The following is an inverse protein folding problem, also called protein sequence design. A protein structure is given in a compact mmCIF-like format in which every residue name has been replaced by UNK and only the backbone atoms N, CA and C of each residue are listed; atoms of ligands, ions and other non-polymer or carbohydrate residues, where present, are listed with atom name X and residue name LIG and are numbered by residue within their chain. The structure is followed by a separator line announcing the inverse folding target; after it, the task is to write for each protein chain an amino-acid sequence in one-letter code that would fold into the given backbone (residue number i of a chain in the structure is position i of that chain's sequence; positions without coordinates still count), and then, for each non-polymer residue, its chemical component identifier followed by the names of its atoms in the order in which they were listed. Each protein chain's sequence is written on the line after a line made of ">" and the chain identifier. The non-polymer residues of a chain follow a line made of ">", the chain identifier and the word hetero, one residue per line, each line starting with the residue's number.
data_IF_292406155709
#
_entry.id   IF_292406155709
#
_cell.length_a   1.000
_cell.length_b   1.000
_cell.length_c   1.000
_cell.angle_alpha   90.00
_cell.angle_beta   90.00
_cell.angle_gamma   90.00
#
_symmetry.space_group_name_H-M   'P 1'
#
loop_
_entity.id
_entity.type
_entity.pdbx_description
1 polymer ?
#
# COMPACT_ATOMS: atom_id res chain seq x y z
N UNK A 1 -7.31 51.99 9.19
CA UNK A 1 -6.14 52.40 8.15
C UNK A 1 -4.91 51.75 9.07
N UNK A 2 -4.41 51.22 8.53
CA UNK A 2 -4.00 50.91 7.40
C UNK A 2 -3.07 49.56 7.14
N UNK A 3 -3.24 48.49 7.03
CA UNK A 3 -2.22 47.08 6.58
C UNK A 3 -1.07 47.42 6.10
N UNK A 4 -0.08 46.94 6.51
CA UNK A 4 1.36 47.22 5.96
C UNK A 4 1.27 45.71 5.25
N UNK A 5 1.49 45.83 3.78
CA UNK A 5 1.84 44.18 3.08
C UNK A 5 3.02 43.80 3.09
N UNK A 6 3.57 42.16 3.23
CA UNK A 6 4.90 41.42 2.97
C UNK A 6 5.30 42.22 1.50
N UNK A 7 6.39 42.09 1.28
CA UNK A 7 7.10 42.27 0.03
C UNK A 7 7.48 41.11 -0.03
N UNK A 8 7.39 39.75 -0.92
CA UNK A 8 8.28 38.87 -0.87
C UNK A 8 8.42 38.87 -2.75
N UNK A 9 9.61 39.12 -2.85
CA UNK A 9 10.63 39.30 -4.15
C UNK A 9 10.73 37.49 -4.75
N UNK A 10 9.63 38.09 -6.32
CA UNK A 10 9.68 36.79 -7.04
C UNK A 10 11.33 36.96 -7.68
N UNK A 11 12.18 36.47 -7.97
CA UNK A 11 13.29 36.51 -8.80
C UNK A 11 12.73 35.66 -9.95
N UNK A 12 12.40 36.26 -11.12
CA UNK A 12 11.87 35.54 -12.41
C UNK A 12 12.91 34.97 -13.44
N UNK A 13 13.47 33.53 -13.44
CA UNK A 13 14.62 33.20 -13.90
C UNK A 13 14.09 33.01 -15.32
N UNK A 14 14.42 33.69 -16.31
CA UNK A 14 14.10 33.88 -17.81
C UNK A 14 14.85 32.28 -17.96
N UNK A 15 13.93 31.32 -18.78
CA UNK A 15 14.84 30.16 -18.68
C UNK A 15 14.19 30.10 -21.11
N UNK A 16 15.59 30.50 -21.37
CA UNK A 16 15.39 30.27 -23.34
C UNK A 16 14.98 28.78 -23.38
N UNK A 17 14.12 28.95 -24.06
CA UNK A 17 13.32 27.93 -24.94
C UNK A 17 13.77 27.71 -25.92
N UNK A 18 14.70 26.77 -26.43
CA UNK A 18 15.61 26.29 -27.59
C UNK A 18 14.38 25.35 -28.59
N UNK A 19 14.10 25.67 -29.37
CA UNK A 19 13.67 24.74 -30.29
C UNK A 19 14.06 23.90 -31.39
N UNK A 20 14.00 22.73 -31.68
CA UNK A 20 14.33 22.06 -33.18
C UNK A 20 13.34 20.75 -32.83
N UNK A 21 13.16 20.68 -34.47
CA UNK A 21 11.88 19.80 -34.63
C UNK A 21 12.20 18.22 -34.71
N UNK A 22 11.01 17.78 -35.08
CA UNK A 22 10.78 15.98 -34.61
C UNK A 22 11.10 15.63 -36.30
N UNK A 23 11.64 14.35 -36.40
CA UNK A 23 11.13 13.24 -37.87
C UNK A 23 11.23 12.15 -37.32
N UNK A 24 11.00 11.01 -37.64
CA UNK A 24 11.29 9.81 -38.03
C UNK A 24 10.99 8.48 -36.93
N UNK A 25 9.76 7.51 -37.06
CA UNK A 25 9.91 6.53 -36.30
C UNK A 25 10.81 5.17 -36.69
N UNK A 26 12.00 4.59 -35.56
CA UNK A 26 12.73 3.91 -36.13
C UNK A 26 13.17 2.67 -34.51
N UNK A 27 13.34 1.27 -35.21
CA UNK A 27 12.97 0.25 -34.24
C UNK A 27 13.78 -0.27 -33.42
N UNK A 28 13.23 -0.65 -32.03
CA UNK A 28 13.69 -1.29 -30.98
C UNK A 28 15.48 -1.39 -30.69
N UNK A 29 15.52 -1.30 -29.43
CA UNK A 29 16.65 -1.38 -28.23
C UNK A 29 16.09 -1.50 -26.86
N UNK A 30 16.37 -2.56 -26.13
CA UNK A 30 16.36 -2.26 -24.99
C UNK A 30 17.04 -1.68 -23.85
N UNK A 31 16.10 -0.73 -22.91
CA UNK A 31 16.64 0.86 -22.26
C UNK A 31 17.85 0.08 -21.57
N UNK A 32 19.00 1.01 -21.64
CA UNK A 32 19.89 1.70 -20.35
C UNK A 32 19.18 2.43 -19.54
N UNK A 33 18.74 1.96 -18.16
CA UNK A 33 18.66 2.69 -16.98
C UNK A 33 18.85 4.13 -17.25
N UNK A 34 17.92 5.11 -17.34
CA UNK A 34 18.05 6.39 -17.63
C UNK A 34 18.70 6.97 -15.86
N UNK A 35 19.66 7.29 -15.64
CA UNK A 35 20.00 7.71 -14.29
C UNK A 35 18.86 8.86 -14.02
N UNK A 36 18.20 8.22 -12.50
CA UNK A 36 17.28 9.27 -11.86
C UNK A 36 17.46 10.54 -11.63
N UNK A 37 16.57 11.53 -12.31
CA UNK A 37 16.72 12.82 -12.55
C UNK A 37 16.53 13.58 -11.21
N UNK A 38 17.51 14.80 -11.01
CA UNK A 38 17.68 15.07 -9.83
C UNK A 38 16.55 15.69 -9.03
N UNK A 39 15.08 15.99 -9.93
CA UNK A 39 14.28 16.08 -9.19
C UNK A 39 13.55 14.86 -8.39
N UNK A 40 14.10 13.79 -9.16
CA UNK A 40 13.33 12.21 -8.71
C UNK A 40 13.85 12.15 -7.18
N UNK A 41 15.39 12.16 -7.03
CA UNK A 41 15.86 12.45 -5.67
C UNK A 41 15.77 13.49 -4.77
N UNK A 42 15.30 14.80 -5.33
CA UNK A 42 14.55 15.67 -4.16
C UNK A 42 13.31 15.18 -3.74
N UNK A 43 12.60 14.42 -4.93
CA UNK A 43 11.48 14.14 -4.54
C UNK A 43 11.28 12.88 -3.21
N UNK A 44 12.10 12.06 -3.35
CA UNK A 44 12.56 10.93 -2.60
C UNK A 44 12.72 11.57 -1.34
N UNK A 45 14.12 12.03 -0.51
CA UNK A 45 14.62 13.18 -0.49
C UNK A 45 13.13 13.29 1.02
N UNK A 46 12.58 14.28 -0.49
CA UNK A 46 11.24 15.03 0.94
C UNK A 46 10.30 14.06 1.34
N UNK A 47 9.86 13.22 0.16
CA UNK A 47 9.15 11.94 0.72
C UNK A 47 9.41 11.25 2.33
N UNK A 48 10.85 10.79 2.18
CA UNK A 48 11.28 10.42 3.11
C UNK A 48 11.46 11.53 4.57
N UNK A 49 12.06 12.27 4.51
CA UNK A 49 11.86 13.39 6.04
C UNK A 49 10.65 13.64 6.00
N UNK A 50 9.42 13.56 5.10
CA UNK A 50 7.78 13.13 5.41
C UNK A 50 7.57 11.90 6.26
N UNK A 51 8.23 11.09 5.99
CA UNK A 51 7.70 9.62 6.41
C UNK A 51 8.17 8.90 7.49
N UNK A 52 9.86 9.51 7.88
CA UNK A 52 10.39 9.06 8.89
C UNK A 52 10.14 9.53 10.70
N UNK A 53 9.59 10.20 10.40
CA UNK A 53 9.41 10.72 12.43
C UNK A 53 7.68 9.54 12.73
N UNK A 54 6.87 9.25 11.24
CA UNK A 54 5.47 9.18 11.22
C UNK A 54 5.38 7.16 11.58
N UNK A 55 6.54 6.38 10.67
CA UNK A 55 6.17 5.23 10.86
C UNK A 55 7.80 4.82 12.09
N UNK A 56 7.22 3.50 12.50
CA UNK A 56 7.62 2.55 13.09
C UNK A 56 9.14 2.41 12.66
N UNK A 57 10.47 2.88 13.74
CA UNK A 57 11.50 2.33 13.34
C UNK A 57 12.29 1.27 13.18
N UNK A 58 12.85 0.48 12.34
CA UNK A 58 13.39 -0.83 12.47
C UNK A 58 13.76 -1.33 13.84
N UNK A 59 13.09 -2.35 14.40
CA UNK A 59 13.85 -2.72 16.24
C UNK A 59 15.41 -2.56 15.98
N UNK A 60 15.52 -1.71 16.90
CA UNK A 60 17.01 -1.22 16.90
C UNK A 60 17.65 -2.44 17.92
N UNK A 61 18.79 -3.33 18.09
CA UNK A 61 19.33 -4.10 19.07
C UNK A 61 19.47 -3.25 20.63
N UNK A 62 19.20 -3.16 21.15
CA UNK A 62 18.95 -1.83 22.24
C UNK A 62 17.75 -1.52 22.69
N UNK A 63 16.75 -1.93 21.86
CA UNK A 63 15.34 -2.09 22.33
C UNK A 63 13.99 -2.61 22.12
N UNK A 64 14.89 -4.22 22.22
CA UNK A 64 13.61 -5.49 22.14
C UNK A 64 12.51 -5.42 22.74
N UNK A 65 11.93 -4.17 23.74
CA UNK A 65 10.94 -4.50 24.14
C UNK A 65 9.83 -3.37 23.97
N UNK A 66 9.65 -2.64 23.15
CA UNK A 66 8.63 -1.83 22.92
C UNK A 66 7.83 -2.10 21.56
N UNK A 67 8.46 -2.98 20.65
CA UNK A 67 7.77 -3.33 19.76
C UNK A 67 7.01 -4.83 19.81
N UNK A 68 7.29 -5.30 20.83
CA UNK A 68 7.18 -6.91 21.06
C UNK A 68 5.57 -7.08 22.13
N UNK A 69 5.19 -6.23 22.22
CA UNK A 69 4.10 -6.08 22.96
C UNK A 69 2.25 -5.65 22.68
N UNK A 70 2.83 -5.41 21.29
CA UNK A 70 1.35 -5.21 20.53
C UNK A 70 1.23 -6.45 19.87
N UNK A 71 -0.22 -6.74 19.93
CA UNK A 71 -1.10 -7.98 19.72
C UNK A 71 -1.44 -8.22 18.29
N UNK A 72 -0.84 -6.88 17.50
CA UNK A 72 -1.63 -6.65 16.09
C UNK A 72 -0.40 -5.67 15.42
N UNK A 73 -0.40 -6.10 14.10
CA UNK A 73 0.74 -5.07 13.16
C UNK A 73 -0.18 -3.41 13.53
N UNK A 74 1.64 -2.28 13.31
CA UNK A 74 1.05 -1.57 12.99
C UNK A 74 0.05 -0.59 11.73
N UNK A 75 -0.65 -0.16 11.97
CA UNK A 75 -1.90 -0.38 10.69
C UNK A 75 -1.62 1.15 10.50
N UNK A 76 -0.88 1.50 8.89
CA UNK A 76 -1.03 2.49 8.23
C UNK A 76 -2.40 2.80 7.06
N UNK A 77 -3.35 3.53 7.37
CA UNK A 77 -4.16 3.95 6.11
C UNK A 77 -4.11 4.88 5.54
N UNK A 78 -3.98 4.62 4.17
CA UNK A 78 -3.59 5.42 3.17
C UNK A 78 -4.81 5.66 2.09
N UNK A 79 -5.16 6.53 1.46
CA UNK A 79 -5.92 6.89 0.19
C UNK A 79 -5.90 8.56 -0.57
N UNK A 80 -6.47 8.39 -1.67
CA UNK A 80 -5.91 9.48 -2.42
C UNK A 80 -7.50 10.48 -2.13
N UNK A 81 -7.80 11.10 -2.24
CA UNK A 81 -9.64 11.92 -2.63
C UNK A 81 -9.28 13.28 -3.26
N UNK A 82 -9.94 13.61 -4.04
CA UNK A 82 -10.55 14.86 -4.51
C UNK A 82 -10.55 16.24 -3.37
N UNK A 83 -10.57 17.56 -3.65
CA UNK A 83 -11.12 18.08 -2.83
C UNK A 83 -12.28 19.17 -2.48
N UNK A 84 -13.52 18.29 -3.11
CA UNK A 84 -14.60 18.04 -2.15
C UNK A 84 -14.83 16.12 -1.89
N UNK A 85 -13.44 15.42 -1.58
CA UNK A 85 -13.83 14.44 -0.61
C UNK A 85 -14.30 13.18 -1.17
N UNK A 86 -13.94 13.12 -2.41
CA UNK A 86 -14.29 12.07 -3.30
C UNK A 86 -12.68 10.72 -3.96
N UNK A 87 -13.24 9.81 -3.72
CA UNK A 87 -12.02 8.82 -3.80
C UNK A 87 -12.20 7.67 -5.23
N UNK A 88 -13.28 7.96 -5.62
CA UNK A 88 -13.76 7.25 -7.17
C UNK A 88 -15.03 7.91 -7.74
N UNK A 89 -14.48 7.70 -9.09
CA UNK A 89 -15.25 8.31 -9.84
C UNK A 89 -17.00 7.90 -9.88
N UNK A 90 -17.95 8.41 -10.85
CA UNK A 90 -19.37 7.62 -11.09
C UNK A 90 -19.17 6.51 -11.54
N UNK A 91 -20.02 5.14 -11.28
CA UNK A 91 -19.84 3.83 -11.26
C UNK A 91 -18.55 3.12 -10.73
N UNK A 92 -17.81 3.77 -9.97
CA UNK A 92 -16.38 3.21 -9.27
C UNK A 92 -15.36 2.75 -9.94
N UNK A 93 -15.15 3.93 -10.98
CA UNK A 93 -14.15 3.80 -11.73
C UNK A 93 -12.88 5.05 -11.05
N UNK A 94 -11.70 4.35 -11.56
CA UNK A 94 -10.30 5.06 -10.75
C UNK A 94 -10.13 6.18 -11.10
N UNK A 95 -9.44 7.36 -10.31
CA UNK A 95 -9.23 8.61 -10.28
C UNK A 95 -8.17 8.95 -10.56
N UNK A 96 -6.95 9.10 -11.17
CA UNK A 96 -5.55 9.58 -11.16
C UNK A 96 -5.67 10.95 -10.45
N UNK A 97 -5.93 11.12 -9.48
CA UNK A 97 -6.29 12.51 -8.92
C UNK A 97 -4.72 13.43 -8.69
N UNK A 98 -3.76 11.76 -7.42
CA UNK A 98 -2.99 12.52 -7.33
C UNK A 98 -1.75 12.78 -8.45
N UNK A 99 -0.29 13.29 -8.22
CA UNK A 99 1.09 13.65 -9.33
C UNK A 99 1.71 12.83 -8.99
N UNK A 100 3.03 12.92 -9.27
CA UNK A 100 4.12 11.93 -9.51
C UNK A 100 4.55 12.27 -8.06
N UNK A 101 5.09 13.34 -7.57
CA UNK A 101 5.74 13.31 -6.11
C UNK A 101 4.56 12.53 -5.00
N UNK A 102 3.24 12.79 -4.52
CA UNK A 102 2.83 11.98 -3.83
C UNK A 102 3.05 10.54 -4.66
N UNK A 103 2.48 9.82 -5.81
CA UNK A 103 3.00 8.62 -6.03
C UNK A 103 4.46 8.27 -5.55
N UNK A 104 5.53 8.82 -5.80
CA UNK A 104 6.91 8.45 -5.08
C UNK A 104 6.67 7.74 -3.22
N UNK A 105 5.98 9.19 -2.74
CA UNK A 105 5.96 9.22 -1.30
C UNK A 105 5.02 8.36 -1.11
N UNK A 106 3.97 7.56 -2.06
CA UNK A 106 3.26 6.26 -1.34
C UNK A 106 4.02 5.07 -1.86
N UNK A 107 4.95 5.47 -2.95
CA UNK A 107 5.90 4.04 -3.46
C UNK A 107 7.08 3.78 -2.00
N UNK A 108 7.37 5.07 -1.74
CA UNK A 108 8.13 4.92 -0.57
C UNK A 108 7.42 4.10 0.83
N UNK A 109 6.07 4.83 1.10
CA UNK A 109 5.58 4.29 1.94
C UNK A 109 5.42 2.65 1.74
N UNK A 110 5.19 2.23 0.17
CA UNK A 110 4.85 0.79 0.42
C UNK A 110 6.31 -0.01 0.54
N UNK A 111 7.71 0.50 0.58
CA UNK A 111 8.59 -0.26 1.25
C UNK A 111 8.90 -0.51 2.67
N UNK A 112 8.16 0.58 3.25
CA UNK A 112 8.52 0.69 4.48
C UNK A 112 7.61 -0.39 5.41
N UNK A 113 6.81 -1.09 4.42
CA UNK A 113 5.67 -2.19 4.90
C UNK A 113 6.07 -3.44 4.95
N UNK A 114 5.82 -4.08 6.08
CA UNK A 114 5.63 -5.03 5.72
C UNK A 114 4.78 -6.54 4.90
N UNK A 115 3.52 -5.74 4.27
CA UNK A 115 2.00 -5.85 4.08
C UNK A 115 1.74 -4.89 3.47
N UNK A 116 1.07 -4.83 2.45
CA UNK A 116 -0.21 -4.66 1.80
C UNK A 116 -1.24 -4.63 1.28
N UNK A 117 -2.62 -4.64 1.70
CA UNK A 117 -3.55 -4.66 1.73
C UNK A 117 -4.93 -3.64 0.82
N UNK A 118 -5.58 -4.63 0.14
CA UNK A 118 -6.68 -3.94 -0.43
C UNK A 118 -7.63 -5.38 -0.47
N UNK A 119 -9.01 -4.35 -1.05
CA UNK A 119 -10.27 -5.52 -1.33
C UNK A 119 -10.08 -5.84 -2.40
N UNK A 120 -10.43 -7.01 -2.95
CA UNK A 120 -10.73 -7.68 -4.06
C UNK A 120 -11.42 -6.41 -5.17
N UNK A 121 -12.31 -5.68 -5.24
CA UNK A 121 -12.61 -4.54 -5.64
C UNK A 121 -12.00 -3.60 -6.36
N UNK A 122 -10.71 -3.35 -5.53
CA UNK A 122 -9.77 -2.22 -6.04
C UNK A 122 -9.22 -3.27 -7.03
N UNK A 123 -8.83 -4.66 -6.72
CA UNK A 123 -8.41 -5.61 -7.93
C UNK A 123 -8.93 -5.40 -9.22
N UNK A 124 -10.08 -5.88 -8.79
CA UNK A 124 -11.27 -5.84 -10.31
C UNK A 124 -11.23 -4.18 -11.05
N UNK A 125 -11.15 -3.36 -10.62
CA UNK A 125 -11.47 -1.81 -11.05
C UNK A 125 -9.93 -1.63 -11.68
N UNK A 126 -8.86 -1.80 -11.04
CA UNK A 126 -7.65 -1.15 -11.36
C UNK A 126 -6.53 -2.31 -11.94
N UNK A 127 -6.57 -3.63 -11.48
CA UNK A 127 -5.48 -4.69 -11.25
C UNK A 127 -4.05 -4.20 -10.86
N UNK A 128 -4.17 -3.47 -9.93
CA UNK A 128 -2.62 -3.32 -9.57
C UNK A 128 -1.47 -4.12 -9.87
N UNK A 129 -0.45 -3.51 -9.64
CA UNK A 129 1.31 -4.32 -9.05
C UNK A 129 1.26 -4.49 -7.56
N UNK A 130 0.64 -3.67 -6.89
CA UNK A 130 1.16 -3.28 -5.17
C UNK A 130 2.21 -3.62 -5.12
N UNK A 131 3.54 -3.36 -5.64
CA UNK A 131 4.95 -3.24 -5.70
C UNK A 131 5.54 -2.33 -5.87
N UNK A 132 6.96 -2.18 -5.78
CA UNK A 132 7.92 -0.71 -5.33
C UNK A 132 8.61 -0.42 -6.71
N UNK A 133 7.41 0.51 -6.84
CA UNK A 133 8.69 0.77 -9.01
C UNK A 133 8.94 2.16 -9.28
N UNK A 134 8.51 3.09 -8.64
CA UNK A 134 8.69 4.40 -9.03
C UNK A 134 9.54 4.97 -8.17
N UNK A 135 10.65 4.41 -7.14
CA UNK A 135 11.12 4.90 -6.86
C UNK A 135 12.35 5.36 -7.65
N UNK A 136 13.53 6.12 -7.41
CA UNK A 136 14.94 5.71 -7.66
C UNK A 136 15.52 4.50 -7.26
N UNK A 137 16.28 3.96 -7.99
CA UNK A 137 17.37 2.74 -7.09
C UNK A 137 17.84 2.90 -5.74
N UNK A 138 17.47 2.39 -4.94
CA UNK A 138 18.04 2.78 -3.72
C UNK A 138 19.86 2.88 -3.43
N UNK A 139 20.14 3.96 -2.31
CA UNK A 139 21.65 3.53 -2.25
C UNK A 139 22.34 2.22 -2.11
N UNK A 140 23.53 2.48 -2.38
CA UNK A 140 24.06 0.80 -1.79
C UNK A 140 23.97 0.68 -0.69
N UNK A 141 23.62 -0.90 -0.23
CA UNK A 141 23.81 -1.44 0.98
C UNK A 141 25.80 -1.32 1.60
N UNK A 142 25.73 -1.01 2.83
CA UNK A 142 27.26 -1.01 3.22
C UNK A 142 27.78 -1.87 2.75
N UNK A 143 27.35 -2.94 3.24
CA UNK A 143 27.73 -4.29 3.16
C UNK A 143 28.31 -4.32 1.66
N UNK A 144 28.06 -4.19 0.87
CA UNK A 144 28.68 -4.57 -0.90
C UNK A 144 29.85 -3.54 -1.00
N UNK A 145 30.20 -2.44 -0.46
CA UNK A 145 31.69 -1.52 -0.64
C UNK A 145 32.63 -2.27 0.38
N UNK A 146 32.69 -3.08 1.13
CA UNK A 146 33.98 -3.76 1.41
C UNK A 146 34.70 -4.38 0.76
N UNK A 147 34.96 -5.05 -0.02
CA UNK A 147 35.17 -5.76 -1.16
C UNK A 147 36.57 -5.65 -1.50
N UNK A 148 37.20 -4.10 -1.93
CA UNK A 148 38.43 -3.43 -2.84
C UNK A 148 39.23 -2.74 -1.33
N UNK A 149 40.24 -3.28 -0.55
CA UNK A 149 41.74 -2.80 -0.52
C UNK A 149 42.35 -4.28 0.21
N UNK A 150 43.03 -4.84 -0.88
CA UNK A 150 44.73 -5.24 0.28
C UNK A 150 45.75 -5.68 -1.41
N UNK A 151 46.34 -4.71 -1.94
CA UNK A 151 47.72 -4.93 -2.37
C UNK A 151 48.74 -5.31 -1.66
N UNK A 152 49.17 -6.15 -1.16
CA UNK A 152 50.22 -6.50 -0.85
C UNK A 152 51.45 -6.45 -1.54
N UNK A 153 52.64 -5.33 -1.28
CA UNK A 153 54.11 -5.30 -2.07
C UNK A 153 54.47 -6.57 -1.39
N UNK A 154 54.95 -7.56 -2.39
CA UNK A 154 56.02 -8.29 -2.04
C UNK A 154 57.28 -8.63 -2.68
N UNK A 155 58.24 -8.70 -1.98
CA UNK A 155 59.70 -8.34 -1.85
C UNK A 155 60.21 -9.69 -2.70
N UNK A 156 61.14 -9.66 -3.68
CA UNK A 156 61.96 -10.30 -4.70
C UNK A 156 62.61 -11.75 -4.00
N UNK A 157 62.14 -13.00 -4.84
CA UNK A 157 63.45 -14.03 -4.81
C UNK A 157 63.33 -14.05 -6.41
N UNK A 158 64.07 -14.62 -7.00
CA UNK A 158 64.15 -15.44 -8.12
C UNK A 158 64.79 -16.26 -8.27
N UNK A 159 64.35 -17.86 -8.60
CA UNK A 159 64.96 -18.71 -9.58
C UNK A 159 63.98 -20.20 -10.30
N UNK A 160 63.89 -21.14 -11.32
CA UNK A 160 63.69 -22.20 -11.64
C UNK A 160 62.29 -22.32 -12.48
N UNK A 161 62.11 -22.03 -13.46
CA UNK A 161 61.41 -22.71 -14.64
C UNK A 161 61.35 -23.87 -14.18
N UNK A 162 59.82 -24.66 -14.41
CA UNK A 162 59.33 -25.93 -15.01
C UNK A 162 57.57 -25.33 -15.18
N UNK A 163 57.51 -26.13 -16.40
CA UNK A 163 56.02 -25.85 -17.61
C UNK A 163 55.49 -26.63 -16.86
N UNK A 164 53.95 -26.36 -16.59
CA UNK A 164 53.05 -26.39 -16.47
C UNK A 164 51.73 -25.18 -16.57
N UNK A 165 50.82 -24.81 -17.41
CA UNK A 165 50.01 -24.36 -17.61
C UNK A 165 48.42 -24.61 -16.92
N UNK A 166 47.96 -24.30 -15.90
CA UNK A 166 46.82 -24.19 -15.35
C UNK A 166 45.85 -23.78 -16.03
N UNK A 167 44.74 -23.76 -16.77
CA UNK A 167 43.51 -23.06 -17.34
C UNK A 167 43.01 -22.14 -16.21
N UNK A 168 43.53 -20.88 -16.02
CA UNK A 168 42.75 -19.82 -15.00
C UNK A 168 41.81 -20.31 -14.89
N UNK A 169 40.64 -20.74 -15.00
CA UNK A 169 39.39 -20.93 -14.60
C UNK A 169 38.69 -19.37 -13.93
N UNK A 170 38.74 -18.26 -15.18
CA UNK A 170 38.17 -17.24 -14.95
C UNK A 170 36.42 -16.96 -14.25
N UNK A 171 36.44 -17.31 -12.66
CA UNK A 171 35.86 -16.96 -11.93
C UNK A 171 34.78 -15.82 -12.59
N UNK A 172 34.36 -15.89 -13.16
CA UNK A 172 33.20 -14.44 -13.23
C UNK A 172 32.26 -14.17 -12.04
N UNK A 173 32.65 -12.83 -11.08
CA UNK A 173 31.71 -13.46 -10.31
C UNK A 173 30.56 -13.06 -10.94
N UNK A 174 29.32 -13.71 -9.99
CA UNK A 174 28.12 -13.31 -10.89
C UNK A 174 27.63 -11.96 -10.28
N UNK A 175 27.27 -11.03 -11.34
CA UNK A 175 26.92 -9.76 -10.73
C UNK A 175 26.10 -9.76 -9.87
N UNK A 176 26.35 -9.17 -8.64
CA UNK A 176 25.42 -9.14 -7.59
C UNK A 176 23.92 -8.34 -8.03
N UNK A 177 22.96 -8.92 -8.28
CA UNK A 177 21.98 -8.55 -8.59
C UNK A 177 21.54 -6.60 -8.57
N UNK A 178 21.00 -5.80 -8.89
CA UNK A 178 21.29 -4.57 -8.54
C UNK A 178 20.44 -4.20 -7.28
N UNK A 179 20.74 -3.25 -6.34
CA UNK A 179 19.66 -3.09 -5.27
C UNK A 179 18.72 -2.59 -5.69
N UNK A 180 17.66 -3.56 -4.69
CA UNK A 180 15.87 -3.12 -4.95
C UNK A 180 15.26 -2.80 -3.94
N UNK A 181 14.55 -2.05 -3.73
CA UNK A 181 13.48 -1.37 -2.79
C UNK A 181 12.71 -2.69 -2.19
N UNK A 182 12.52 -3.06 -1.20
CA UNK A 182 11.93 -3.74 -0.17
C UNK A 182 10.90 -3.81 -0.74
N UNK A 183 9.65 -5.08 -1.39
CA UNK A 183 7.99 -5.24 -1.83
C UNK A 183 7.38 -5.48 -1.05
N UNK A 184 6.45 -4.88 -0.50
CA UNK A 184 5.40 -5.56 0.69
C UNK A 184 4.45 -7.10 -0.11
N UNK A 185 4.57 -7.85 1.22
CA UNK A 185 3.29 -8.58 0.79
C UNK A 185 1.96 -8.40 -0.02
N UNK A 186 1.28 -8.85 -0.77
CA UNK A 186 0.29 -7.86 -1.24
C UNK A 186 -0.61 -9.15 -0.90
N UNK A 187 -1.72 -8.31 0.30
CA UNK A 187 -3.13 -8.89 1.02
C UNK A 187 -4.30 -8.71 0.32
N UNK A 188 -5.21 -9.42 -0.17
CA UNK A 188 -5.90 -9.14 -0.48
C UNK A 188 -7.83 -9.59 -0.15
N UNK A 189 -8.83 -9.14 0.55
CA UNK A 189 -10.15 -9.56 0.96
C UNK A 189 -10.86 -9.38 -0.02
N UNK A 190 -10.82 -10.93 -0.24
CA UNK A 190 -11.91 -11.46 -0.95
C UNK A 190 -12.79 -12.55 -0.51
N UNK A 191 -14.02 -11.84 0.25
CA UNK A 191 -15.19 -12.99 0.68
C UNK A 191 -15.84 -13.96 0.11
N UNK A 192 -15.57 -13.94 -1.56
CA UNK A 192 -15.97 -15.10 -2.39
C UNK A 192 -14.87 -15.45 -3.65
N UNK A 193 -13.82 -14.81 -3.22
CA UNK A 193 -12.78 -15.89 -4.20
C UNK A 193 -12.96 -15.36 -5.21
N UNK A 194 -13.06 -13.65 -5.38
CA UNK A 194 -13.33 -13.34 -7.27
C UNK A 194 -12.17 -12.66 -7.66
N UNK A 195 -11.20 -13.16 -7.15
CA UNK A 195 -9.70 -12.29 -7.60
C UNK A 195 -9.57 -13.07 -9.00
N UNK A 196 -8.98 -12.53 -9.92
CA UNK A 196 -9.02 -13.23 -11.19
C UNK A 196 -7.73 -13.74 -11.63
N UNK A 197 -7.36 -14.90 -12.11
CA UNK A 197 -6.57 -15.86 -12.39
C UNK A 197 -5.32 -14.64 -12.91
N UNK A 198 -5.63 -14.18 -13.96
CA UNK A 198 -5.18 -13.38 -14.68
C UNK A 198 -4.49 -11.84 -14.08
N UNK A 199 -4.78 -12.00 -12.81
CA UNK A 199 -4.41 -10.84 -12.26
C UNK A 199 -2.72 -10.19 -12.17
N UNK A 200 -2.39 -9.16 -12.22
CA UNK A 200 -1.16 -8.63 -12.26
C UNK A 200 -0.69 -9.02 -11.25
N UNK A 201 -0.68 -9.30 -9.87
CA UNK A 201 -0.05 -9.81 -8.98
C UNK A 201 0.03 -11.10 -8.79
N UNK A 202 -0.58 -12.21 -9.68
CA UNK A 202 -0.13 -13.50 -9.79
C UNK A 202 0.79 -13.43 -10.81
N UNK A 203 0.45 -12.93 -11.94
CA UNK A 203 1.19 -13.00 -13.20
C UNK A 203 2.80 -12.50 -12.60
N UNK A 204 3.09 -11.28 -11.41
CA UNK A 204 4.11 -11.09 -11.26
C UNK A 204 4.96 -11.82 -10.42
N UNK A 205 3.73 -12.39 -9.59
CA UNK A 205 4.48 -13.57 -8.59
C UNK A 205 5.57 -14.92 -9.37
N UNK A 206 4.19 -15.37 -10.47
CA UNK A 206 4.39 -16.56 -11.83
C UNK A 206 5.91 -16.33 -12.17
N UNK A 207 6.29 -14.66 -12.60
CA UNK A 207 7.17 -14.19 -13.49
C UNK A 207 8.53 -13.77 -12.55
N UNK A 208 8.29 -14.46 -11.14
CA UNK A 208 9.19 -13.81 -10.15
C UNK A 208 9.91 -12.35 -9.78
N UNK A 209 8.82 -11.59 -10.40
CA UNK A 209 9.07 -10.30 -10.02
C UNK A 209 8.24 -9.68 -8.92
N UNK A 210 7.10 -10.31 -8.29
CA UNK A 210 6.28 -10.02 -7.05
C UNK A 210 6.17 -11.03 -6.05
N UNK A 211 5.61 -10.59 -4.66
CA UNK A 211 5.72 -11.66 -3.90
C UNK A 211 4.28 -12.60 -4.33
N UNK A 212 4.46 -13.73 -3.51
CA UNK A 212 3.27 -14.61 -3.48
C UNK A 212 1.96 -13.71 -2.34
N UNK A 213 1.32 -13.83 -3.32
CA UNK A 213 0.16 -12.81 -3.29
C UNK A 213 -1.47 -13.89 -2.21
N UNK A 214 -1.46 -13.24 -1.05
CA UNK A 214 -2.48 -13.88 -0.14
C UNK A 214 -3.67 -13.38 -0.07
N UNK A 215 -4.92 -14.56 0.27
CA UNK A 215 -6.03 -13.90 -0.41
C UNK A 215 -6.59 -14.48 0.70
N UNK A 216 -7.36 -13.56 1.79
CA UNK A 216 -8.54 -13.82 2.62
C UNK A 216 -9.88 -14.08 2.17
N UNK A 217 -10.80 -15.00 2.26
CA UNK A 217 -11.83 -15.60 2.47
C UNK A 217 -13.01 -16.15 3.29
N UNK A 218 -14.24 -16.12 3.22
CA UNK A 218 -15.17 -16.94 4.24
C UNK A 218 -14.79 -17.79 4.34
N UNK A 219 -14.41 -17.84 5.73
CA UNK A 219 -14.52 -19.58 6.37
C UNK A 219 -16.09 -20.90 5.87
N UNK A 220 -15.59 -21.59 5.27
CA UNK A 220 -16.01 -22.44 4.78
C UNK A 220 -16.97 -23.78 5.82
N UNK A 221 -17.54 -23.51 6.55
CA UNK A 221 -17.48 -24.33 8.25
C UNK A 221 -19.14 -25.01 8.19
N UNK A 222 -20.00 -24.45 7.48
CA UNK A 222 -21.33 -24.92 7.30
C UNK A 222 -22.03 -25.31 5.87
N UNK A 223 -22.20 -26.65 5.89
CA UNK A 223 -22.60 -26.91 4.16
C UNK A 223 -23.64 -25.94 3.57
N UNK A 224 -23.53 -24.99 2.72
CA UNK A 224 -23.90 -23.74 1.96
C UNK A 224 -23.82 -24.52 0.53
N UNK A 225 -24.81 -24.09 -0.27
CA UNK A 225 -24.97 -23.91 -1.74
C UNK A 225 -24.10 -23.96 -2.44
N UNK A 226 -23.38 -22.51 -2.04
CA UNK A 226 -21.96 -21.95 -3.03
C UNK A 226 -20.61 -22.82 -2.34
N UNK A 227 -20.69 -23.35 -1.73
CA UNK A 227 -19.28 -23.85 -0.85
C UNK A 227 -18.64 -24.69 -2.31
N UNK A 228 -19.59 -25.85 -2.93
CA UNK A 228 -18.75 -26.36 -4.13
C UNK A 228 -17.78 -25.36 -5.13
N UNK A 229 -18.36 -24.47 -5.08
CA UNK A 229 -18.31 -23.02 -5.76
C UNK A 229 -16.76 -22.73 -5.68
N UNK A 230 -17.26 -22.14 -4.68
CA UNK A 230 -16.21 -21.26 -3.81
C UNK A 230 -14.99 -21.94 -3.40
N UNK A 231 -14.67 -23.83 -3.10
CA UNK A 231 -13.88 -24.42 -3.41
C UNK A 231 -13.19 -24.94 -4.51
N UNK A 232 -13.96 -25.05 -5.58
CA UNK A 232 -13.38 -25.09 -6.36
C UNK A 232 -12.69 -23.51 -7.37
N UNK A 233 -12.97 -22.52 -6.70
CA UNK A 233 -12.56 -20.87 -6.89
C UNK A 233 -11.01 -21.37 -6.03
N UNK A 234 -10.88 -21.59 -4.58
CA UNK A 234 -10.25 -21.71 -3.73
C UNK A 234 -8.84 -22.61 -4.47
N UNK A 235 -9.17 -23.84 -4.91
CA UNK A 235 -8.00 -24.71 -5.98
C UNK A 235 -7.47 -23.80 -6.90
N UNK A 236 -8.68 -23.79 -7.75
CA UNK A 236 -7.90 -22.70 -9.18
C UNK A 236 -7.04 -21.59 -8.58
N UNK A 237 -7.18 -20.63 -7.77
CA UNK A 237 -6.37 -19.64 -7.10
C UNK A 237 -5.14 -19.45 -5.86
N UNK A 238 -5.44 -21.35 -5.61
CA UNK A 238 -3.59 -21.90 -5.23
C UNK A 238 -3.26 -22.22 -6.31
N UNK A 239 -3.36 -23.24 -7.11
CA UNK A 239 -2.61 -23.45 -8.45
C UNK A 239 -2.34 -22.25 -9.19
N UNK A 240 -2.76 -21.25 -9.23
CA UNK A 240 -2.28 -19.91 -10.06
C UNK A 240 -1.56 -19.33 -9.00
N UNK A 241 -0.74 -19.71 -7.73
CA UNK A 241 0.41 -19.12 -6.75
C UNK A 241 -0.44 -18.36 -5.94
N UNK A 242 -1.61 -18.20 -5.40
CA UNK A 242 -2.20 -17.11 -4.12
C UNK A 242 -2.37 -18.48 -3.08
N UNK A 243 -1.62 -18.10 -1.64
CA UNK A 243 -1.49 -18.12 -0.80
C UNK A 243 -3.21 -17.94 -0.40
N UNK A 244 -4.24 -19.12 -0.11
CA UNK A 244 -5.73 -18.85 0.66
C UNK A 244 -6.05 -18.95 1.77
N UNK A 245 -6.32 -18.03 3.06
CA UNK A 245 -6.51 -18.16 3.84
C UNK A 245 -8.21 -17.82 4.17
N UNK A 246 -8.77 -19.06 5.39
CA UNK A 246 -10.20 -18.59 5.65
C UNK A 246 -9.86 -17.90 7.12
N UNK A 247 -11.17 -16.63 6.91
CA UNK A 247 -11.36 -16.32 8.10
C UNK A 247 -13.66 -15.93 8.49
N UNK A 248 -13.24 -16.06 9.94
CA UNK A 248 -14.73 -15.76 10.37
C UNK A 248 -15.25 -14.91 10.08
N UNK A 249 -16.54 -14.65 9.49
CA UNK A 249 -17.01 -13.60 9.02
C UNK A 249 -17.95 -13.18 10.34
N UNK A 250 -18.14 -11.37 10.23
CA UNK A 250 -18.85 -10.82 11.01
C UNK A 250 -20.24 -11.40 11.39
N UNK A 251 -20.01 -11.67 12.85
CA UNK A 251 -21.51 -12.14 13.35
C UNK A 251 -21.59 -13.77 13.25
N UNK A 252 -20.63 -14.54 13.03
CA UNK A 252 -20.54 -15.59 12.77
C UNK A 252 -20.84 -16.33 14.54
N UNK A 253 -20.30 -15.67 15.69
CA UNK A 253 -20.64 -15.93 17.15
C UNK A 253 -21.90 -15.81 18.02
N UNK A 254 -22.82 -15.71 17.07
CA UNK A 254 -24.11 -15.98 18.16
C UNK A 254 -25.21 -16.78 16.92
N UNK A 255 -25.07 -17.74 16.67
CA UNK A 255 -25.84 -18.81 16.43
C UNK A 255 -26.69 -19.13 17.68
N UNK A 256 -28.03 -19.12 18.21
CA UNK A 256 -27.97 -19.89 19.78
C UNK A 256 -27.99 -21.39 19.59
N UNK A 257 -27.92 -22.33 20.69
CA UNK A 257 -27.78 -23.76 20.41
C UNK A 257 -28.74 -24.37 19.20
N UNK A 258 -28.69 -25.39 18.73
CA UNK A 258 -30.15 -25.87 18.07
C UNK A 258 -31.57 -26.32 18.30
N UNK A 259 -31.39 -25.89 19.92
CA UNK A 259 -32.98 -25.75 20.44
C UNK A 259 -33.72 -25.27 19.87
N UNK A 260 -34.39 -24.58 18.74
CA UNK A 260 -35.22 -23.58 18.30
C UNK A 260 -35.00 -24.03 16.53
N UNK A 261 -36.08 -24.80 16.25
CA UNK A 261 -36.26 -25.24 15.17
C UNK A 261 -36.42 -24.10 14.04
N UNK A 262 -35.56 -23.07 13.93
CA UNK A 262 -35.60 -21.95 12.42
C UNK A 262 -34.80 -22.97 11.61
N UNK A 263 -35.83 -22.47 10.33
CA UNK A 263 -35.41 -23.84 8.83
C UNK A 263 -34.05 -22.82 8.53
N UNK A 264 -33.12 -24.27 8.30
CA UNK A 264 -32.18 -23.91 7.20
C UNK A 264 -31.98 -22.56 6.42
N UNK A 265 -33.21 -22.45 5.47
CA UNK A 265 -33.87 -21.41 4.91
C UNK A 265 -32.88 -20.00 5.43
N UNK A 266 -33.04 -19.70 6.62
CA UNK A 266 -32.76 -18.30 7.24
C UNK A 266 -31.45 -18.20 7.31
N UNK A 267 -30.79 -18.98 7.95
CA UNK A 267 -29.21 -18.86 7.77
C UNK A 267 -28.64 -18.70 6.36
N UNK A 268 -29.32 -18.39 5.60
CA UNK A 268 -28.64 -18.44 3.66
C UNK A 268 -28.72 -16.90 3.89
N UNK A 269 -29.91 -16.23 4.24
CA UNK A 269 -29.79 -14.52 4.08
C UNK A 269 -29.43 -14.07 5.09
N UNK A 270 -28.02 -13.73 5.05
CA UNK A 270 -26.75 -12.71 4.87
C UNK A 270 -25.56 -13.05 4.76
N UNK A 271 -24.82 -14.14 4.40
CA UNK A 271 -23.62 -14.35 3.88
C UNK A 271 -23.05 -12.59 3.00
N UNK A 272 -24.15 -12.27 2.27
CA UNK A 272 -23.61 -11.07 1.43
C UNK A 272 -23.47 -9.36 2.54
N UNK A 273 -23.99 -9.59 3.70
CA UNK A 273 -23.74 -8.59 4.10
C UNK A 273 -22.67 -8.37 5.46
N UNK A 274 -22.41 -9.56 5.84
CA UNK A 274 -21.35 -10.31 6.71
C UNK A 274 -19.61 -10.25 5.87
N UNK A 275 -19.30 -9.17 6.59
CA UNK A 275 -17.79 -8.80 6.09
C UNK A 275 -16.64 -9.58 6.59
N UNK A 276 -15.71 -9.65 6.45
CA UNK A 276 -14.58 -10.36 6.98
C UNK A 276 -13.96 -9.70 8.47
N UNK A 277 -13.95 -10.95 9.08
CA UNK A 277 -13.81 -10.39 10.72
C UNK A 277 -12.17 -9.47 10.57
N UNK A 278 -11.69 -8.33 10.74
CA UNK A 278 -10.57 -7.28 10.81
C UNK A 278 -9.90 -7.80 11.95
N UNK A 279 -10.33 -7.91 13.06
CA UNK A 279 -9.54 -8.01 14.31
C UNK A 279 -9.20 -9.81 14.47
N UNK A 280 -9.82 -10.67 13.46
CA UNK A 280 -8.85 -11.86 13.16
C UNK A 280 -8.21 -11.81 12.35
N UNK A 281 -8.37 -10.85 11.22
CA UNK A 281 -7.24 -10.86 9.95
C UNK A 281 -6.02 -10.42 10.69
N UNK A 282 -5.96 -9.29 11.59
CA UNK A 282 -4.81 -8.54 11.95
C UNK A 282 -4.35 -9.76 12.85
N UNK A 283 -4.59 -10.10 14.24
CA UNK A 283 -4.22 -11.10 14.64
C UNK A 283 -3.81 -12.53 13.95
N UNK A 284 -4.58 -12.94 12.87
CA UNK A 284 -3.49 -14.20 12.25
C UNK A 284 -2.21 -13.44 11.12
N UNK A 285 -2.63 -11.98 10.58
CA UNK A 285 -1.12 -11.40 10.26
C UNK A 285 0.00 -11.33 10.96
N UNK A 286 -0.62 -10.82 12.53
CA UNK A 286 0.48 -11.11 13.50
C UNK A 286 1.58 -12.10 13.98
N UNK A 287 0.80 -13.33 13.81
CA UNK A 287 1.08 -14.43 14.75
C UNK A 287 2.48 -15.07 13.22
N UNK A 288 2.06 -14.48 12.00
CA UNK A 288 2.97 -14.74 11.01
C UNK A 288 3.93 -14.22 10.70
N UNK A 289 4.41 -13.21 11.86
CA UNK A 289 5.94 -12.50 11.57
C UNK A 289 5.20 -10.78 10.99
N UNK A 290 3.82 -10.59 10.53
CA UNK A 290 4.06 -9.68 10.11
C UNK A 290 3.69 -8.09 10.89
N UNK A 291 4.52 -7.12 11.20
CA UNK A 291 4.75 -6.26 12.22
C UNK A 291 4.00 -4.81 11.59
N UNK A 292 3.97 -4.93 10.46
CA UNK A 292 3.38 -3.54 9.41
C UNK A 292 2.66 -4.00 8.71
N UNK A 293 1.56 -3.01 8.15
CA UNK A 293 0.50 -3.15 7.49
C UNK A 293 0.32 -1.72 6.79
N UNK A 294 0.30 -1.79 5.80
CA UNK A 294 -0.38 -0.30 5.09
C UNK A 294 -2.01 -1.15 4.16
N UNK A 295 -2.95 -0.31 4.52
CA UNK A 295 -4.25 -0.34 3.62
C UNK A 295 -4.46 0.53 2.28
N UNK A 296 -3.76 0.88 1.11
CA UNK A 296 -4.37 1.87 0.37
C UNK A 296 -5.82 1.62 -0.76
N UNK A 297 -6.56 0.63 -0.45
CA UNK A 297 -7.31 0.01 -1.13
C UNK A 297 -8.59 -0.43 -0.85
N UNK A 298 -10.08 0.23 -1.20
CA UNK A 298 -11.12 -0.10 -1.43
C UNK A 298 -12.38 0.64 -0.39
N UNK A 299 -13.15 1.36 -1.01
CA UNK A 299 -13.97 2.48 0.14
C UNK A 299 -14.11 1.45 1.01
N UNK A 300 -14.99 0.41 1.19
CA UNK A 300 -15.41 -0.61 1.97
C UNK A 300 -13.80 -1.12 2.87
N UNK A 301 -13.10 -1.21 2.46
CA UNK A 301 -11.79 -1.72 3.65
C UNK A 301 -11.67 -0.68 3.88
N UNK A 302 -11.08 0.77 3.56
CA UNK A 302 -11.01 1.74 4.70
C UNK A 302 -11.99 2.13 5.22
N UNK A 303 -13.53 2.34 5.29
CA UNK A 303 -14.45 2.46 6.18
C UNK A 303 -14.11 1.30 7.26
N UNK A 304 -14.21 0.08 6.78
CA UNK A 304 -14.41 -0.71 7.86
C UNK A 304 -13.26 -0.91 9.17
N UNK A 305 -12.12 -0.12 8.41
CA UNK A 305 -10.68 0.03 9.50
C UNK A 305 -10.90 1.46 9.92
N UNK A 306 -11.74 2.40 10.21
CA UNK A 306 -11.81 3.45 10.05
C UNK A 306 -12.54 3.42 11.61
N UNK A 307 -14.38 2.84 10.83
CA UNK A 307 -15.47 2.50 11.69
C UNK A 307 -15.27 1.57 13.09
N UNK A 308 -14.42 0.77 13.04
CA UNK A 308 -13.62 -0.19 14.15
C UNK A 308 -12.37 0.49 14.89
N UNK A 309 -11.60 1.55 14.53
CA UNK A 309 -10.55 2.15 14.90
C UNK A 309 -9.09 1.15 14.64
N UNK A 310 -9.37 0.56 13.80
CA UNK A 310 -8.07 -0.51 13.69
C UNK A 310 -7.10 0.07 13.13
N UNK A 311 -6.80 1.50 12.98
CA UNK A 311 -5.42 2.05 12.96
C UNK A 311 -5.06 2.46 13.62
N UNK A 312 -3.25 3.19 13.17
CA UNK A 312 -2.68 3.86 13.86
C UNK A 312 -2.18 4.85 13.68
N UNK A 313 -1.96 4.92 12.22
CA UNK A 313 -1.19 5.93 11.26
C UNK A 313 -2.45 6.63 10.24
N UNK A 314 -3.56 7.30 9.86
CA UNK A 314 -4.02 7.59 8.60
C UNK A 314 -3.34 8.87 7.94
N UNK A 315 -2.36 8.47 6.49
CA UNK A 315 -2.43 9.47 5.66
C UNK A 315 -3.50 9.90 4.78
N UNK A 316 -4.07 10.82 4.10
CA UNK A 316 -4.59 11.16 3.52
C UNK A 316 -4.06 12.33 2.28
N UNK A 317 -4.19 11.89 1.39
CA UNK A 317 -3.40 12.98 0.29
C UNK A 317 -4.66 13.29 -0.54
N UNK A 318 -5.20 15.18 -0.72
CA UNK A 318 -5.50 15.81 -1.40
C UNK A 318 -5.47 16.60 -2.65
N UNK A 319 -5.80 16.21 -3.92
CA UNK A 319 -5.59 16.38 -5.06
C UNK A 319 -6.44 17.76 -5.23
N UNK A 320 -5.93 19.12 -5.67
CA UNK A 320 -6.73 20.07 -6.10
C UNK A 320 -7.72 19.85 -7.47
N UNK A 321 -8.40 19.10 -7.01
CA UNK A 321 -9.43 18.97 -8.60
C UNK A 321 -10.70 18.55 -7.61
N UNK A 322 -12.35 18.94 -8.29
CA UNK A 322 -13.26 18.79 -8.23
C UNK A 322 -13.96 17.91 -8.94
N UNK A 323 -14.42 16.56 -8.67
CA UNK A 323 -14.99 15.76 -9.34
C UNK A 323 -16.70 15.64 -9.29
N UNK A 324 -17.00 16.60 -7.97
CA UNK A 324 -18.71 16.50 -8.28
C UNK A 324 -19.66 15.62 -7.61
N UNK A 325 -20.56 15.55 -7.26
CA UNK A 325 -22.07 15.07 -7.15
C UNK A 325 -21.75 13.32 -7.24
N UNK A 326 -21.65 12.97 -8.51
CA UNK A 326 -21.71 11.69 -9.12
C UNK A 326 -20.17 11.21 -8.58
N UNK A 327 -19.38 11.85 -7.97
CA UNK A 327 -17.94 11.17 -7.43
C UNK A 327 -18.72 10.47 -6.12
N UNK A 328 -18.02 9.61 -5.69
CA UNK A 328 -17.82 8.39 -4.92
C UNK A 328 -17.04 8.80 -3.63
N UNK A 329 -17.73 8.94 -2.42
CA UNK A 329 -16.90 9.69 -0.95
C UNK A 329 -16.36 8.40 -0.22
N UNK A 330 -15.70 8.67 0.72
CA UNK A 330 -15.34 7.45 1.94
C UNK A 330 -16.44 6.66 2.71
N UNK A 331 -17.18 7.93 2.79
CA UNK A 331 -18.87 7.85 3.70
C UNK A 331 -20.09 6.57 2.51
N UNK A 332 -20.75 6.02 3.46
CA UNK A 332 -21.65 5.56 2.83
C UNK A 332 -23.16 6.25 2.35
N UNK A 333 -23.54 7.05 1.27
CA UNK A 333 -24.85 7.35 1.00
C UNK A 333 -26.01 6.40 1.76
N UNK A 334 -26.43 6.77 3.26
CA UNK A 334 -27.30 5.75 3.67
C UNK A 334 -26.94 5.92 5.16
N UNK A 335 -25.44 5.77 5.45
CA UNK A 335 -25.42 6.33 7.02
C UNK A 335 -25.76 7.60 7.47
N UNK A 336 -25.33 8.38 6.62
CA UNK A 336 -25.82 9.87 6.62
C UNK A 336 -27.63 9.82 6.38
N UNK A 337 -28.52 9.92 6.76
CA UNK A 337 -30.06 9.77 6.67
C UNK A 337 -29.90 10.03 5.18
N UNK A 338 -31.00 9.33 5.00
CA UNK A 338 -32.18 9.76 3.43
C UNK A 338 -32.90 10.52 3.65
N UNK A 339 -32.66 11.16 2.85
CA UNK A 339 -33.22 12.82 2.88
C UNK A 339 -32.91 13.48 1.39
N UNK A 340 -34.15 13.72 0.65
CA UNK A 340 -33.61 14.70 -0.61
C UNK A 340 -32.86 15.98 -0.18
N UNK A 341 -32.29 16.54 -1.15
CA UNK A 341 -31.27 17.82 -1.35
C UNK A 341 -31.77 18.74 -0.07
N UNK A 342 -30.37 19.25 0.42
CA UNK A 342 -30.91 20.33 1.50
C UNK A 342 -30.91 20.03 2.89
N UNK A 343 -30.07 19.23 3.42
CA UNK A 343 -29.32 19.54 4.51
C UNK A 343 -27.77 19.67 4.85
N UNK A 344 -27.43 20.85 4.92
CA UNK A 344 -25.80 21.86 5.15
C UNK A 344 -25.85 21.22 6.40
N UNK A 345 -25.68 20.07 7.64
CA UNK A 345 -25.79 19.78 8.56
C UNK A 345 -24.17 20.47 9.38
N UNK A 346 -24.47 21.20 10.56
CA UNK A 346 -23.02 21.84 11.31
C UNK A 346 -21.79 21.61 10.66
N UNK A 347 -20.79 22.16 10.25
CA UNK A 347 -19.55 21.54 9.98
C UNK A 347 -18.97 21.42 11.05
N UNK A 348 -19.45 21.86 12.24
CA UNK A 348 -18.77 21.87 13.69
C UNK A 348 -19.24 20.76 14.28
N UNK A 349 -19.90 19.52 13.96
CA UNK A 349 -20.02 18.48 14.97
C UNK A 349 -19.41 17.56 14.07
N UNK A 350 -18.55 16.81 14.05
CA UNK A 350 -17.55 15.88 13.49
C UNK A 350 -18.37 14.90 13.11
N UNK A 351 -18.53 14.72 11.51
CA UNK A 351 -18.94 13.50 11.53
C UNK A 351 -18.77 12.18 11.65
N UNK A 352 -17.69 11.81 12.70
CA UNK A 352 -17.07 11.13 13.54
C UNK A 352 -18.19 10.29 14.09
N UNK A 353 -19.33 11.20 15.16
CA UNK A 353 -19.45 10.31 16.38
C UNK A 353 -21.01 9.92 16.12
N UNK A 354 -21.60 9.90 14.59
CA UNK A 354 -22.37 8.52 14.32
C UNK A 354 -21.94 7.74 13.26
N UNK A 355 -20.83 7.41 13.31
CA UNK A 355 -19.90 6.47 12.02
C UNK A 355 -18.96 5.54 13.00
N UNK A 356 -18.38 5.67 14.48
CA UNK A 356 -17.85 4.93 15.27
C UNK A 356 -16.51 5.60 14.66
N UNK A 357 -16.01 6.15 14.00
CA UNK A 357 -14.60 6.93 13.57
C UNK A 357 -14.06 7.80 15.05
N UNK A 358 -12.76 7.05 15.08
CA UNK A 358 -12.27 7.99 16.80
C UNK A 358 -12.00 9.26 16.37
N UNK A 359 -12.00 10.10 17.51
CA UNK A 359 -10.98 11.20 16.63
C UNK A 359 -9.55 11.78 16.41
N UNK A 360 -9.56 12.31 15.71
CA UNK A 360 -8.23 12.56 15.24
C UNK A 360 -7.36 13.55 15.30
N UNK A 361 -6.85 13.39 15.59
CA UNK A 361 -5.00 14.44 16.00
C UNK A 361 -4.35 14.49 14.53
N UNK A 362 -4.16 15.89 13.94
CA UNK A 362 -3.08 15.93 13.10
C UNK A 362 -1.62 15.84 13.69
N UNK A 363 -0.90 15.44 12.70
CA UNK A 363 0.59 14.97 13.78
C UNK A 363 1.38 15.67 12.48
N UNK A 364 1.52 16.25 10.78
CA UNK A 364 1.80 16.54 10.21
C UNK A 364 1.59 16.88 8.87
N UNK A 365 1.48 17.90 8.12
CA UNK A 365 0.71 17.90 6.82
C UNK A 365 1.78 18.65 6.22
N UNK A 366 2.20 18.24 4.94
CA UNK A 366 3.07 18.61 3.79
C UNK A 366 2.47 18.83 2.54
N UNK A 367 3.55 19.20 1.54
CA UNK A 367 2.66 19.56 -0.04
C UNK A 367 3.44 18.62 -0.46
N UNK A 368 2.93 17.38 -1.79
CA UNK A 368 3.97 17.00 -2.84
C UNK A 368 3.27 17.20 -3.96
N UNK A 369 4.57 17.86 -4.49
CA UNK A 369 3.77 18.68 -5.58
C UNK A 369 2.66 19.45 -5.96
N UNK A 370 1.84 19.50 -6.42
CA UNK A 370 0.49 19.99 -6.28
C UNK A 370 -0.13 19.51 -5.31
N UNK A 371 -0.36 18.29 -4.51
CA UNK A 371 -1.30 17.41 -3.39
C UNK A 371 -0.93 17.93 -2.65
N UNK A 372 -2.03 17.83 -1.38
CA UNK A 372 -1.71 18.64 0.26
C UNK A 372 -1.78 17.11 0.84
N UNK A 373 -0.55 16.70 2.10
CA UNK A 373 -0.89 15.34 2.15
C UNK A 373 -0.81 15.70 3.62
N UNK A 374 -1.93 14.98 4.45
CA UNK A 374 -2.18 15.16 5.93
C UNK A 374 -2.05 13.84 6.38
N UNK A 375 -0.92 13.64 7.56
CA UNK A 375 -0.50 12.88 8.69
C UNK A 375 -1.63 12.97 9.72
N UNK A 376 -2.43 11.68 10.47
CA UNK A 376 -3.01 11.91 11.52
C UNK A 376 -2.94 10.48 12.12
N UNK A 377 -2.96 10.96 13.67
CA UNK A 377 -3.29 9.34 14.37
C UNK A 377 -4.79 9.59 15.72
N UNK A 378 -5.40 8.89 15.86
CA UNK A 378 -6.65 8.33 16.64
C UNK A 378 -6.09 9.14 17.95
N UNK A 379 -7.17 10.28 18.35
CA UNK A 379 -7.01 10.57 19.67
C UNK A 379 -7.10 9.48 20.83
N UNK A 380 -6.53 9.67 21.62
CA UNK A 380 -6.56 8.75 22.79
C UNK A 380 -8.26 8.78 23.38
N UNK A 381 -8.55 7.78 24.09
CA UNK A 381 -10.21 7.59 24.57
C UNK A 381 -10.11 8.21 25.95
N UNK A 382 -10.78 9.46 25.99
CA UNK A 382 -11.61 10.50 26.88
C UNK A 382 -10.42 11.35 26.82
N UNK A 383 -9.64 12.38 26.12
CA UNK A 383 -9.11 13.27 25.80
C UNK A 383 -9.79 14.53 25.53
#
# INVERSE_FOLDING_TARGET
>A
MSARPLLVAHEVAVVTLCTSPASGPGTGTVGMSTPSSLADQASLSHAQAFLSPLLPGPPGPSSPSQQNTRVRPHVTLTYAQSLDGKIAAAHGRPLKLSGRESWMMTHLLRSKHDAILVGVGTVLADDPQLNVRLLPLPPPTPAAAATTTSTSPDAADPSTSHSTSPAASSITPALAPAPTWPTPLPLILDTHLRLPPSSLLLRNHTSGTGRQPWVFCAALELPHPAHPELRSRKARLSEQGAEVFELPLLGAFALPPPSLGLRADVACMRMAETGLSLPSLLAHLHSRGIRSLMVEGGQRVIFSFLSQGLFDLLIVTVAPTLVGPEGVGFARRGVLGGGAAGAVGDIGKGLGEGLGVPRLRSIATEVFGRDAVMAMVPEPEGA
#
